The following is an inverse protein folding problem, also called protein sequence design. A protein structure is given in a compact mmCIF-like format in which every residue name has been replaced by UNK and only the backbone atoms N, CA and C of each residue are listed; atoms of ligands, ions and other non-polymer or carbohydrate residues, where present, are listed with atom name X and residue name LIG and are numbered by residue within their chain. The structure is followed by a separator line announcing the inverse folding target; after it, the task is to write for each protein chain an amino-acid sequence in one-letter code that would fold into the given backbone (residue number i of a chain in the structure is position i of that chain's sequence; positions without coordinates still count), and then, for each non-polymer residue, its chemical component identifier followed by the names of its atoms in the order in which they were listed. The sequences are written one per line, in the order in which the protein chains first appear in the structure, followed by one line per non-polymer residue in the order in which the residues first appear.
data_IF_918625019599
#
_entry.id   IF_918625019599
#
_cell.length_a   1.000
_cell.length_b   1.000
_cell.length_c   1.000
_cell.angle_alpha   90.00
_cell.angle_beta   90.00
_cell.angle_gamma   90.00
#
_symmetry.space_group_name_H-M   'P 1'
#
loop_
_entity.id
_entity.type
_entity.pdbx_description
1 polymer ?
#
# COMPACT_ATOMS: atom_id res chain seq x y z
N UNK A 1 -0.78 19.20 10.60
CA UNK A 1 -0.67 17.87 10.68
C UNK A 1 -0.66 17.55 9.44
N UNK A 2 0.79 17.33 8.79
CA UNK A 2 0.90 16.00 7.44
C UNK A 2 -0.28 15.43 7.30
N UNK A 3 -0.97 14.95 6.62
CA UNK A 3 -1.28 13.69 6.55
C UNK A 3 0.08 12.94 6.67
N UNK A 4 0.29 11.50 7.16
CA UNK A 4 1.42 10.84 6.95
C UNK A 4 1.35 9.80 5.17
N UNK A 5 1.27 10.47 4.15
CA UNK A 5 1.31 10.02 3.10
C UNK A 5 2.59 9.64 2.91
N UNK A 6 2.56 8.12 3.62
CA UNK A 6 3.56 7.29 3.16
C UNK A 6 4.47 6.87 1.33
N UNK A 7 4.96 7.58 1.26
CA UNK A 7 5.48 7.72 -0.08
C UNK A 7 6.46 6.39 -0.69
N UNK A 8 5.72 6.00 -1.58
CA UNK A 8 6.72 4.56 -1.86
C UNK A 8 8.02 5.15 -2.76
N UNK A 9 8.86 5.06 -1.69
CA UNK A 9 10.64 5.20 -1.84
C UNK A 9 11.02 4.07 -3.44
N UNK A 10 11.21 4.82 -4.64
CA UNK A 10 11.61 4.38 -5.79
C UNK A 10 12.55 3.08 -5.80
N UNK A 11 12.71 2.08 -4.48
CA UNK A 11 14.31 1.59 -4.65
C UNK A 11 13.98 -0.28 -4.15
N UNK A 12 14.63 -0.87 -5.00
CA UNK A 12 13.96 -2.52 -5.03
C UNK A 12 14.25 -2.96 -3.66
N UNK A 13 13.01 -3.21 -3.50
CA UNK A 13 13.05 -4.19 -2.06
C UNK A 13 12.20 -3.20 -0.70
N UNK A 14 12.38 -2.16 -1.33
CA UNK A 14 11.50 -0.72 -0.47
C UNK A 14 9.83 -1.71 -0.17
N UNK A 15 9.32 -1.85 0.47
CA UNK A 15 8.09 -2.41 1.34
C UNK A 15 7.62 -1.00 2.09
N UNK A 16 5.83 -0.92 1.12
CA UNK A 16 5.49 0.22 2.24
C UNK A 16 3.94 -0.43 2.64
N UNK A 17 3.36 -0.59 3.56
CA UNK A 17 2.01 -0.97 4.08
C UNK A 17 1.59 0.25 4.33
N UNK A 18 0.15 0.27 3.35
CA UNK A 18 -0.80 1.05 3.13
C UNK A 18 -2.41 0.48 3.69
N UNK A 19 -3.29 1.31 4.16
CA UNK A 19 -4.67 0.74 4.54
C UNK A 19 -5.62 1.60 3.19
N UNK A 20 -6.21 0.75 3.04
CA UNK A 20 -7.47 1.25 2.43
C UNK A 20 -8.61 1.00 3.29
N UNK A 21 -8.85 2.06 3.18
CA UNK A 21 -10.94 2.40 3.50
C UNK A 21 -11.55 2.34 2.67
N UNK A 22 -12.84 1.49 2.54
CA UNK A 22 -13.55 1.60 1.61
C UNK A 22 -14.51 2.31 2.31
N UNK A 23 -16.04 2.74 1.21
CA UNK A 23 -16.38 3.89 1.51
C UNK A 23 -17.85 3.08 2.99
N UNK A 24 -17.81 1.59 2.50
CA UNK A 24 -18.90 1.34 3.86
C UNK A 24 -18.30 1.24 4.87
N UNK A 25 -16.53 1.35 5.35
CA UNK A 25 -15.94 1.72 6.87
C UNK A 25 -15.33 0.53 6.61
N UNK A 26 -15.37 -0.31 5.42
CA UNK A 26 -14.46 -1.61 6.05
C UNK A 26 -13.01 -1.41 5.85
N UNK A 27 -11.70 -2.18 6.19
CA UNK A 27 -10.45 -1.62 6.36
C UNK A 27 -9.88 -2.64 5.43
N UNK A 28 -8.60 -2.75 4.81
CA UNK A 28 -8.02 -3.70 3.96
C UNK A 28 -6.33 -2.78 4.13
N UNK A 29 -5.54 -3.89 4.44
CA UNK A 29 -4.43 -3.44 4.45
C UNK A 29 -3.99 -4.20 3.15
N UNK A 30 -2.77 -3.13 3.00
CA UNK A 30 -2.22 -3.34 1.37
C UNK A 30 -0.51 -3.31 1.88
N UNK A 31 0.29 -4.44 1.09
CA UNK A 31 1.68 -4.10 1.26
C UNK A 31 2.01 -3.77 -0.52
N UNK A 32 2.88 -3.04 -0.59
CA UNK A 32 3.63 -2.61 -1.84
C UNK A 32 5.06 -2.88 -1.92
N UNK A 33 5.43 -3.37 -2.77
CA UNK A 33 7.11 -4.00 -2.83
C UNK A 33 7.39 -3.49 -4.06
N UNK A 34 8.51 -2.37 -3.98
CA UNK A 34 8.78 -1.94 -5.31
C UNK A 34 10.14 -3.61 -5.71
N UNK A 35 9.52 -3.81 -7.53
CA UNK A 35 10.49 -5.50 -7.58
C UNK A 35 11.52 -4.87 -8.76
N UNK A 36 11.37 -3.59 -9.05
CA UNK A 36 12.34 -2.70 -9.89
C UNK A 36 12.35 -1.40 -10.49
N UNK A 37 13.49 -0.75 -10.85
CA UNK A 37 13.41 0.38 -11.00
C UNK A 37 14.00 0.29 -12.70
N UNK A 38 13.71 1.13 -13.57
CA UNK A 38 13.74 1.56 -15.08
C UNK A 38 14.13 2.68 -15.28
N UNK A 39 15.25 3.36 -15.45
CA UNK A 39 15.31 4.79 -15.43
C UNK A 39 13.91 5.53 -14.25
N UNK A 40 13.34 6.35 -14.51
CA UNK A 40 12.06 7.21 -14.07
C UNK A 40 10.66 6.22 -13.46
N UNK A 41 11.00 4.55 -14.47
CA UNK A 41 9.62 3.95 -14.21
C UNK A 41 9.92 2.99 -12.71
N UNK A 42 9.24 3.14 -11.97
CA UNK A 42 9.05 1.54 -10.79
C UNK A 42 7.94 1.20 -10.75
N UNK A 43 8.58 -0.36 -11.12
CA UNK A 43 7.87 -1.15 -11.29
C UNK A 43 7.52 -1.70 -9.46
N UNK A 44 6.03 -2.13 -9.13
CA UNK A 44 5.85 -2.37 -7.81
C UNK A 44 4.68 -3.70 -7.87
N UNK A 45 4.62 -4.86 -7.21
CA UNK A 45 3.78 -5.51 -6.71
C UNK A 45 2.84 -5.19 -5.56
N UNK A 46 1.85 -5.32 -5.80
CA UNK A 46 0.81 -4.96 -4.52
C UNK A 46 0.06 -6.74 -4.09
N UNK A 47 0.28 -6.51 -2.52
CA UNK A 47 -0.24 -7.60 -2.01
C UNK A 47 -1.27 -7.55 -0.98
N UNK A 48 -3.00 -7.75 -1.26
CA UNK A 48 -3.60 -7.66 -0.01
C UNK A 48 -3.41 -8.30 0.63
N UNK A 49 -3.86 -8.06 2.56
CA UNK A 49 -3.82 -8.88 3.06
C UNK A 49 -4.77 -10.03 3.10
N UNK A 50 -4.95 -10.94 3.83
CA UNK A 50 -6.10 -12.18 3.17
C UNK A 50 -7.22 -12.03 4.16
N UNK A 51 -7.33 -10.70 5.02
CA UNK A 51 -8.40 -10.68 6.02
C UNK A 51 -8.30 -9.09 5.83
N UNK A 52 -9.97 -8.54 5.40
CA UNK A 52 -10.34 -7.57 5.47
C UNK A 52 -10.67 -6.71 7.20
N UNK A 53 -10.49 -6.28 7.57
CA UNK A 53 -11.45 -5.74 8.67
C UNK A 53 -12.46 -5.38 8.46
N UNK A 54 -13.79 -6.09 8.22
CA UNK A 54 -15.16 -5.63 8.77
C UNK A 54 -15.46 -4.08 8.60
N UNK A 55 -16.99 -3.44 8.20
CA UNK A 55 -17.00 -2.64 8.72
C UNK A 55 -17.81 -2.72 10.00
N UNK A 56 -17.71 -1.69 10.72
CA UNK A 56 -18.58 -1.87 12.16
C UNK A 56 -19.63 -1.22 11.74
N UNK A 57 -20.59 -2.02 11.29
CA UNK A 57 -21.76 -1.69 11.11
C UNK A 57 -22.69 -1.63 12.01
#
# INVERSE_FOLDING_TARGET
MTPVVKDLVGKVGNTTRCELTADDGSTLGVSVTVSSVDGDQVNFDVKADDTASPAAN
#
